data_IF_329177084378
#
_entry.id   IF_329177084378
#
_cell.length_a   1.000
_cell.length_b   1.000
_cell.length_c   1.000
_cell.angle_alpha   90.00
_cell.angle_beta   90.00
_cell.angle_gamma   90.00
#
_symmetry.space_group_name_H-M   'P 1'
#
loop_
_entity.id
_entity.type
_entity.pdbx_description
1 polymer ?
#
# COMPACT_ATOMS: atom_id res chain seq x y z
N UNK A 1 15.43 -3.06 16.63
CA UNK A 1 15.31 -1.56 15.26
C UNK A 1 14.04 -0.54 15.34
N UNK A 2 14.48 0.29 15.75
CA UNK A 2 13.57 1.73 16.32
C UNK A 2 12.75 1.86 15.04
N UNK A 3 11.08 1.44 15.62
CA UNK A 3 10.26 1.61 14.18
C UNK A 3 10.26 2.73 13.78
N UNK A 4 10.82 3.93 14.69
CA UNK A 4 10.59 5.61 14.40
C UNK A 4 11.49 6.18 13.09
N UNK A 5 12.91 4.86 13.93
CA UNK A 5 13.78 5.35 12.93
C UNK A 5 13.79 5.10 11.41
N UNK A 6 13.07 3.72 11.58
CA UNK A 6 12.48 3.09 10.02
C UNK A 6 11.74 4.01 9.38
N UNK A 7 10.62 4.98 10.25
CA UNK A 7 10.04 5.63 9.56
C UNK A 7 10.49 7.05 8.82
N UNK A 8 11.67 7.63 9.68
CA UNK A 8 11.98 8.72 9.10
C UNK A 8 13.22 8.60 8.33
N UNK A 9 13.50 7.62 8.11
CA UNK A 9 14.59 7.09 7.30
C UNK A 9 13.81 6.93 5.49
N UNK A 10 12.59 6.07 5.32
CA UNK A 10 11.76 6.01 4.69
C UNK A 10 11.15 7.14 4.46
N UNK A 11 11.06 8.68 4.77
CA UNK A 11 10.95 10.05 4.78
C UNK A 11 11.64 10.70 3.76
N UNK A 12 12.55 10.59 4.35
CA UNK A 12 14.11 10.42 3.94
C UNK A 12 14.61 10.16 2.28
N UNK A 13 14.07 8.90 2.12
CA UNK A 13 14.05 8.01 0.90
C UNK A 13 13.41 8.66 -0.11
N UNK A 14 12.02 9.03 0.20
CA UNK A 14 11.01 9.79 -0.44
C UNK A 14 11.20 11.40 -0.74
N UNK A 15 11.87 11.91 0.14
CA UNK A 15 12.33 13.29 -0.35
C UNK A 15 13.73 13.22 -1.28
N UNK A 16 14.55 12.06 -1.04
CA UNK A 16 15.76 12.20 -1.89
C UNK A 16 15.19 11.62 -3.30
N UNK A 17 14.48 10.77 -3.77
CA UNK A 17 13.48 10.28 -4.65
C UNK A 17 12.97 11.20 -5.16
N UNK A 18 12.04 12.19 -4.69
CA UNK A 18 11.68 13.64 -5.13
C UNK A 18 12.41 14.76 -5.69
N UNK A 19 13.50 14.81 -5.42
CA UNK A 19 14.84 15.77 -5.74
C UNK A 19 15.44 14.70 -7.24
N UNK A 20 15.48 13.45 -6.98
CA UNK A 20 16.48 12.93 -8.59
C UNK A 20 15.27 11.44 -8.19
N UNK A 21 14.73 11.03 -9.38
CA UNK A 21 14.44 9.49 -9.44
C UNK A 21 14.81 8.83 -9.77
N UNK A 22 16.46 9.66 -10.48
CA UNK A 22 17.40 8.29 -10.45
C UNK A 22 18.55 8.01 -9.58
N UNK A 23 18.38 8.54 -7.91
CA UNK A 23 19.02 8.09 -7.44
C UNK A 23 18.97 6.62 -7.19
N UNK A 24 19.72 5.80 -7.79
CA UNK A 24 19.59 4.51 -7.74
C UNK A 24 19.73 3.87 -6.08
N UNK A 25 20.87 4.31 -5.47
CA UNK A 25 20.85 4.00 -3.86
C UNK A 25 19.72 4.39 -2.82
N UNK A 26 18.64 5.43 -3.31
CA UNK A 26 17.83 5.82 -2.54
C UNK A 26 16.87 4.72 -2.64
N UNK A 27 16.47 4.10 -3.95
CA UNK A 27 15.75 3.15 -4.44
C UNK A 27 15.97 1.84 -3.58
N UNK A 28 17.09 1.41 -3.41
CA UNK A 28 17.86 0.47 -2.89
C UNK A 28 17.40 0.47 -1.04
N UNK A 29 18.08 1.80 -0.83
CA UNK A 29 17.29 1.86 0.35
C UNK A 29 15.85 1.68 1.08
N UNK A 30 15.40 2.53 0.29
CA UNK A 30 13.84 2.34 1.01
C UNK A 30 13.59 0.81 0.46
N UNK A 31 13.54 0.14 -0.75
CA UNK A 31 13.90 -1.27 -0.57
C UNK A 31 13.93 -2.20 0.64
N UNK A 32 15.31 -2.18 0.93
CA UNK A 32 15.63 -2.23 2.39
C UNK A 32 14.58 -2.35 3.10
N UNK A 33 14.48 -1.14 3.47
CA UNK A 33 13.63 -0.64 4.54
C UNK A 33 12.28 -1.31 4.23
N UNK A 34 11.48 -1.45 3.63
CA UNK A 34 10.21 -2.20 2.48
C UNK A 34 10.30 -3.98 3.26
N UNK A 35 11.85 -3.94 2.85
CA UNK A 35 11.50 -5.63 3.50
C UNK A 35 11.91 -6.11 4.85
N UNK A 36 12.60 -4.79 5.54
CA UNK A 36 12.12 -4.93 7.31
C UNK A 36 10.49 -4.92 7.77
N UNK A 37 9.55 -3.88 7.20
CA UNK A 37 9.23 -3.33 7.40
C UNK A 37 7.95 -4.82 7.21
N UNK A 38 8.40 -5.92 6.12
CA UNK A 38 7.47 -6.92 5.65
C UNK A 38 6.67 -6.60 4.30
N UNK A 39 6.67 -5.44 3.87
CA UNK A 39 6.47 -4.65 2.35
C UNK A 39 6.66 -5.48 1.35
N UNK A 40 7.27 -6.68 0.95
CA UNK A 40 7.96 -7.08 0.41
C UNK A 40 7.23 -6.91 -1.20
N UNK A 41 6.11 -7.02 -1.80
CA UNK A 41 5.95 -6.06 -2.74
C UNK A 41 6.72 -4.74 -3.24
N UNK A 42 6.18 -3.86 -2.42
CA UNK A 42 6.76 -2.38 -2.93
C UNK A 42 8.45 -2.30 -2.44
N UNK A 43 9.23 -3.63 -1.62
CA UNK A 43 10.64 -3.89 -1.32
C UNK A 43 10.80 -4.37 -2.83
N UNK A 44 10.64 -5.21 -3.82
CA UNK A 44 10.87 -5.96 -4.66
C UNK A 44 10.41 -4.74 -6.49
N UNK A 45 9.90 -3.91 -5.98
CA UNK A 45 9.27 -3.10 -7.05
C UNK A 45 11.02 -1.97 -6.83
N UNK A 46 10.93 -1.41 -5.61
CA UNK A 46 12.34 -0.47 -5.38
C UNK A 46 13.66 -1.26 -5.44
N UNK A 47 13.65 -2.47 -5.21
CA UNK A 47 15.03 -2.85 -5.45
C UNK A 47 15.28 -3.25 -7.29
N UNK A 48 13.89 -3.44 -7.89
CA UNK A 48 14.18 -3.73 -9.34
C UNK A 48 14.31 -2.24 -10.20
N UNK A 49 13.98 -0.94 -9.69
CA UNK A 49 14.39 -0.07 -10.11
C UNK A 49 15.77 0.67 -9.73
N UNK A 50 16.72 -0.09 -8.55
CA UNK A 50 17.38 -0.02 -8.20
C UNK A 50 18.57 -0.22 -9.43
N UNK A 51 18.01 -1.52 -9.85
CA UNK A 51 18.81 -2.65 -10.34
C UNK A 51 18.74 -1.87 -12.21
N UNK A 52 17.63 -1.19 -12.87
CA UNK A 52 17.77 -0.66 -13.42
C UNK A 52 18.49 0.68 -14.00
N UNK A 53 18.69 0.99 -12.83
CA UNK A 53 19.35 2.56 -12.53
C UNK A 53 20.89 1.95 -12.24
N UNK A 54 21.33 0.67 -11.87
CA UNK A 54 22.66 0.33 -11.27
C UNK A 54 22.93 0.24 -12.53
N UNK A 55 24.71 0.87 -12.89
CA UNK A 55 26.13 0.44 -13.85
C UNK A 55 27.06 -0.64 -13.59
N UNK A 56 27.44 -0.49 -12.05
CA UNK A 56 28.15 -1.96 -11.94
C UNK A 56 27.50 -3.04 -12.10
N UNK A 57 28.76 -4.26 -12.52
CA UNK A 57 28.12 -5.18 -12.66
C UNK A 57 27.97 -5.93 -10.86
N UNK A 58 28.86 -5.50 -9.64
CA UNK A 58 29.01 -5.66 -8.70
C UNK A 58 27.96 -5.21 -7.67
N UNK A 59 27.43 -4.24 -8.24
CA UNK A 59 25.96 -3.84 -8.06
C UNK A 59 24.98 -4.81 -7.91
N UNK A 60 24.80 -4.54 -9.53
CA UNK A 60 23.71 -5.57 -10.15
C UNK A 60 23.81 -6.83 -9.07
N UNK A 61 24.59 -7.81 -9.45
CA UNK A 61 25.11 -8.76 -8.97
C UNK A 61 24.41 -8.67 -7.83
N UNK A 62 24.53 -8.34 -6.84
CA UNK A 62 23.98 -7.46 -5.15
C UNK A 62 22.48 -7.43 -5.62
N UNK A 63 21.96 -6.95 -5.87
CA UNK A 63 20.56 -6.65 -6.34
C UNK A 63 19.76 -7.20 -6.77
N UNK A 64 20.49 -8.22 -7.66
CA UNK A 64 19.69 -9.70 -8.02
C UNK A 64 19.61 -10.80 -7.37
N UNK A 65 20.74 -11.14 -6.70
CA UNK A 65 20.51 -11.60 -5.16
C UNK A 65 19.55 -11.06 -4.04
N UNK A 66 19.04 -10.06 -3.65
CA UNK A 66 18.16 -9.23 -3.15
C UNK A 66 16.77 -9.76 -3.68
N UNK A 67 16.64 -9.59 -4.96
CA UNK A 67 15.56 -9.53 -5.61
C UNK A 67 15.34 -11.32 -5.32
N UNK A 68 16.17 -12.61 -5.56
CA UNK A 68 15.82 -14.01 -5.01
C UNK A 68 15.39 -14.05 -3.64
N UNK A 69 16.26 -13.49 -2.92
CA UNK A 69 15.47 -13.22 -1.77
C UNK A 69 14.50 -13.07 -1.33
N UNK A 70 13.95 -11.75 -1.80
CA UNK A 70 12.55 -11.45 -1.11
C UNK A 70 11.38 -11.95 -1.86
N UNK A 71 11.77 -12.62 -3.37
CA UNK A 71 11.18 -13.66 -4.06
C UNK A 71 10.62 -14.96 -2.99
N UNK A 72 11.74 -15.63 -2.39
CA UNK A 72 11.46 -16.81 -2.10
C UNK A 72 10.98 -16.71 -0.54
N UNK A 73 11.18 -15.39 0.12
CA UNK A 73 10.31 -15.44 1.34
C UNK A 73 8.62 -14.72 0.78
N UNK A 74 8.55 -14.48 -0.21
CA UNK A 74 6.94 -14.58 -0.74
C UNK A 74 6.60 -15.84 -0.79
N UNK A 75 7.25 -16.78 -1.51
CA UNK A 75 6.71 -18.36 -1.90
C UNK A 75 7.07 -18.71 -0.92
N UNK A 76 7.49 -18.56 0.24
CA UNK A 76 7.48 -19.65 1.72
C UNK A 76 6.55 -19.05 2.21
N UNK A 77 5.94 -17.63 2.40
CA UNK A 77 4.73 -16.87 3.43
C UNK A 77 3.33 -17.47 2.41
N UNK A 78 2.93 -17.84 0.86
CA UNK A 78 2.46 -18.30 0.16
C UNK A 78 2.21 -19.98 0.59
N UNK A 79 2.91 -20.56 0.70
CA UNK A 79 3.18 -21.44 0.86
C UNK A 79 2.41 -21.77 2.10
N UNK A 80 2.87 -21.49 3.20
CA UNK A 80 2.36 -21.58 4.33
C UNK A 80 0.90 -21.05 4.68
N UNK A 81 0.25 -20.41 3.86
CA UNK A 81 -1.48 -20.27 4.22
C UNK A 81 -1.75 -21.53 2.97
N UNK A 82 -1.52 -22.02 1.96
CA UNK A 82 -2.28 -22.85 1.22
C UNK A 82 -2.31 -24.10 2.25
N UNK A 83 -1.30 -24.31 3.06
CA UNK A 83 -1.73 -25.53 4.41
C UNK A 83 -2.88 -25.41 5.13
N UNK A 84 -3.70 -24.17 5.30
CA UNK A 84 -4.41 -23.98 6.10
C UNK A 84 -5.46 -23.50 5.11
N UNK A 85 -5.90 -24.13 3.86
CA UNK A 85 -7.09 -23.82 3.02
C UNK A 85 -7.94 -24.81 2.80
N UNK A 86 -7.41 -25.95 3.28
CA UNK A 86 -8.66 -27.07 3.50
C UNK A 86 -9.67 -26.92 4.21
N UNK A 87 -9.83 -26.07 5.06
CA UNK A 87 -10.89 -26.32 6.32
C UNK A 87 -11.52 -24.89 6.44
N UNK A 88 -11.82 -24.08 5.44
CA UNK A 88 -12.68 -22.99 5.68
C UNK A 88 -13.27 -22.88 4.64
N UNK A 89 -14.75 -22.49 4.45
CA UNK A 89 -15.52 -22.00 3.50
C UNK A 89 -15.55 -20.84 3.45
N UNK A 90 -15.66 -20.71 1.43
CA UNK A 90 -15.01 -19.49 0.70
C UNK A 90 -15.72 -17.99 1.49
N UNK A 91 -14.88 -17.17 1.94
CA UNK A 91 -14.95 -15.99 1.66
C UNK A 91 -14.21 -15.40 0.75
N UNK A 92 -14.37 -14.98 -0.41
CA UNK A 92 -13.88 -14.36 -0.89
C UNK A 92 -14.68 -12.83 -1.33
N UNK A 93 -14.24 -12.07 -0.34
CA UNK A 93 -14.46 -10.25 -0.51
C UNK A 93 -13.36 -9.69 -1.02
N UNK A 94 -12.83 -9.75 -2.06
CA UNK A 94 -12.18 -9.12 -2.66
C UNK A 94 -12.64 -7.70 -3.26
N UNK A 95 -12.63 -6.59 -2.08
CA UNK A 95 -13.59 -5.40 -2.14
C UNK A 95 -12.30 -4.66 -3.33
N UNK A 96 -12.83 -4.81 -4.58
CA UNK A 96 -12.11 -4.31 -5.76
C UNK A 96 -12.42 -2.66 -5.76
N UNK A 97 -11.73 -1.82 -5.32
CA UNK A 97 -12.05 -0.05 -5.09
C UNK A 97 -11.11 0.19 -6.54
N UNK A 98 -11.43 1.16 -7.20
CA UNK A 98 -11.12 1.45 -7.99
C UNK A 98 -10.86 3.42 -7.69
N UNK A 99 -10.00 4.26 -7.88
CA UNK A 99 -10.19 5.56 -8.13
C UNK A 99 -10.89 6.15 -9.27
N UNK A 100 -11.90 7.44 -9.19
CA UNK A 100 -12.49 7.81 -9.91
C UNK A 100 -12.60 9.44 -9.82
N UNK A 101 -12.40 10.27 -10.38
CA UNK A 101 -12.05 11.63 -10.80
C UNK A 101 -13.71 12.30 -10.94
N UNK A 102 -13.87 12.84 -9.75
CA UNK A 102 -15.38 13.55 -9.77
C UNK A 102 -15.36 15.31 -10.67
N UNK A 103 -15.63 15.80 -11.12
CA UNK A 103 -15.11 16.87 -11.91
C UNK A 103 -15.67 18.26 -10.58
N UNK A 104 -16.37 17.76 -9.88
CA UNK A 104 -16.99 18.90 -9.07
C UNK A 104 -16.15 18.51 -7.31
N UNK A 105 -15.71 17.41 -6.36
CA UNK A 105 -15.37 17.18 -5.37
C UNK A 105 -13.79 16.41 -5.33
N UNK A 106 -13.26 16.40 -6.89
CA UNK A 106 -11.70 15.94 -7.18
C UNK A 106 -11.31 14.04 -6.74
N UNK A 107 -10.48 13.73 -6.19
CA UNK A 107 -10.43 12.11 -6.25
C UNK A 107 -11.47 11.51 -5.53
N UNK A 108 -12.00 10.73 -5.65
CA UNK A 108 -12.98 9.85 -4.80
C UNK A 108 -12.42 7.93 -5.40
N UNK A 109 -12.64 7.42 -4.52
CA UNK A 109 -12.80 5.47 -4.58
C UNK A 109 -14.30 5.22 -4.50
N UNK A 110 -14.33 4.20 -5.54
CA UNK A 110 -16.04 3.46 -5.90
C UNK A 110 -15.48 2.40 -5.86
N UNK A 111 -15.95 1.25 -5.09
CA UNK A 111 -16.45 -0.22 -5.02
C UNK A 111 -16.99 -0.83 -6.27
N UNK A 112 -16.58 -1.69 -6.98
CA UNK A 112 -17.27 -1.94 -8.21
C UNK A 112 -18.27 -3.48 -7.48
N UNK A 113 -18.42 -3.48 -6.56
CA UNK A 113 -19.45 -4.82 -6.02
C UNK A 113 -20.46 -3.80 -5.24
N UNK A 114 -21.82 -4.36 -5.03
CA UNK A 114 -22.52 -3.88 -3.80
C UNK A 114 -22.28 -4.16 -3.03
N UNK A 115 -22.02 -3.16 -2.03
CA UNK A 115 -21.44 -3.26 -0.08
C UNK A 115 -22.96 -3.47 0.60
N UNK A 116 -22.88 -4.74 0.95
CA UNK A 116 -24.20 -5.36 1.52
C UNK A 116 -24.04 -4.82 3.12
N UNK A 117 -25.32 -3.80 3.51
CA UNK A 117 -25.29 -2.95 3.95
C UNK A 117 -25.04 -3.34 5.46
N UNK A 118 -23.91 -3.61 5.79
CA UNK A 118 -23.65 -4.07 6.84
C UNK A 118 -23.93 -3.55 8.43
N UNK A 119 -25.04 -3.98 8.78
CA UNK A 119 -25.80 -3.76 10.64
C UNK A 119 -24.46 -3.21 11.35
N UNK A 120 -24.72 -1.88 11.52
CA UNK A 120 -24.08 -1.23 12.61
C UNK A 120 -23.25 -1.86 14.03
N UNK A 121 -22.45 -1.24 14.33
CA UNK A 121 -22.04 -1.44 15.68
C UNK A 121 -20.75 -0.62 15.93
N UNK A 122 -20.58 0.79 15.55
CA UNK A 122 -19.82 2.12 16.37
C UNK A 122 -20.31 3.10 16.18
N UNK A 123 -20.92 3.53 17.76
CA UNK A 123 -21.58 4.81 18.40
C UNK A 123 -20.43 5.48 18.58
N UNK A 124 -20.31 6.81 18.06
CA UNK A 124 -19.56 8.04 17.92
C UNK A 124 -20.45 8.81 18.66
N UNK A 125 -19.91 9.41 19.54
CA UNK A 125 -20.73 11.01 20.35
C UNK A 125 -20.72 12.02 19.65
N UNK A 126 -21.65 12.47 20.03
CA UNK A 126 -22.07 13.66 19.08
C UNK A 126 -21.42 15.48 19.25
N UNK A 127 -20.40 15.55 18.89
CA UNK A 127 -20.25 17.26 18.76
C UNK A 127 -20.43 17.89 17.31
N UNK A 128 -21.51 17.43 16.84
CA UNK A 128 -21.80 19.13 15.99
C UNK A 128 -23.30 19.09 15.30
N UNK A 129 -23.86 19.69 15.90
CA UNK A 129 -25.93 20.60 15.61
C UNK A 129 -25.05 21.44 14.86
N UNK A 130 -25.78 21.70 13.12
CA UNK A 130 -26.31 22.54 12.70
C UNK A 130 -27.20 22.03 11.82
N UNK A 131 -28.93 22.19 12.65
CA UNK A 131 -30.32 21.41 11.14
C UNK A 131 -30.39 23.00 10.80
N UNK A 132 -30.78 22.84 9.00
CA UNK A 132 -31.87 23.14 8.27
C UNK A 132 -31.86 22.49 7.40
N UNK A 133 -33.22 21.98 7.33
CA UNK A 133 -34.06 21.16 6.17
C UNK A 133 -34.60 22.04 5.42
N UNK A 134 -34.85 22.02 4.02
CA UNK A 134 -35.52 21.84 2.69
C UNK A 134 -35.13 21.08 1.31
N UNK A 135 -35.99 20.09 1.81
CA UNK A 135 -36.51 19.10 0.51
C UNK A 135 -35.14 19.03 -0.82
N UNK A 136 -35.07 17.64 -0.88
CA UNK A 136 -34.59 17.36 -2.23
C UNK A 136 -33.29 16.21 -2.19
N UNK A 137 -33.49 15.11 -2.04
CA UNK A 137 -32.24 14.01 -2.96
C UNK A 137 -30.82 14.76 -1.61
N UNK A 138 -30.40 13.17 -1.56
CA UNK A 138 -29.47 13.43 -0.41
C UNK A 138 -28.06 13.67 -1.23
N UNK A 139 -27.19 14.48 -0.64
CA UNK A 139 -25.78 13.97 -1.07
C UNK A 139 -25.35 14.13 0.20
N UNK A 140 -24.09 13.40 0.45
CA UNK A 140 -22.83 13.33 1.57
C UNK A 140 -22.09 14.04 0.61
N UNK A 141 -21.45 15.11 1.29
CA UNK A 141 -20.08 15.71 1.17
C UNK A 141 -18.97 15.88 2.17
N UNK A 142 -17.99 14.96 2.24
CA UNK A 142 -16.94 15.05 3.19
C UNK A 142 -16.25 16.38 2.58
N UNK A 143 -15.40 17.57 3.73
CA UNK A 143 -14.78 18.05 3.59
C UNK A 143 -13.03 17.75 4.06
#
# INVERSE_FOLDING_TARGET
>A
MNLVLIEESLRDCHRALRIDPCYAKAWHRRGKLNTILGNYRDAFCDITVSLSLESSLVGKKQLQNKLKAISDYQNKKVSKYNDVVDHLPSVQSEVKLRCVLTKEKGWGMVSECDIEQASVIHVEEPFSVVISKVVGKHIATFA
#
